data_IF_669557193654
#
_entry.id   IF_669557193654
#
_cell.length_a   1.000
_cell.length_b   1.000
_cell.length_c   1.000
_cell.angle_alpha   90.00
_cell.angle_beta   90.00
_cell.angle_gamma   90.00
#
_symmetry.space_group_name_H-M   'P 1'
#
loop_
_entity.id
_entity.type
_entity.pdbx_description
1 polymer ?
#
# COMPACT_ATOMS: atom_id res chain seq x y z
N UNK A 1 -51.28 48.33 26.78
CA UNK A 1 -50.25 48.36 25.76
C UNK A 1 -49.89 46.45 25.41
N UNK A 2 -50.08 46.41 24.21
CA UNK A 2 -50.03 44.61 24.28
C UNK A 2 -48.51 43.60 24.79
N UNK A 3 -48.32 42.93 25.55
CA UNK A 3 -47.35 42.11 25.61
C UNK A 3 -47.04 41.59 24.42
N UNK A 4 -45.77 41.61 23.87
CA UNK A 4 -45.04 41.29 22.72
C UNK A 4 -44.40 39.95 22.77
N UNK A 5 -44.69 38.55 22.60
CA UNK A 5 -44.06 37.48 22.59
C UNK A 5 -42.83 37.42 21.41
N UNK A 6 -41.56 37.39 22.01
CA UNK A 6 -40.25 37.76 21.03
C UNK A 6 -40.06 35.91 20.65
N UNK A 7 -40.32 35.20 19.49
CA UNK A 7 -39.27 34.25 18.95
C UNK A 7 -37.86 34.08 19.24
N UNK A 8 -37.85 33.43 19.80
CA UNK A 8 -35.98 32.35 20.06
C UNK A 8 -35.21 31.92 18.82
N UNK A 9 -34.21 32.62 18.13
CA UNK A 9 -34.02 32.77 17.18
C UNK A 9 -33.43 30.75 17.46
N UNK A 10 -34.26 30.21 16.30
CA UNK A 10 -34.10 28.82 16.06
C UNK A 10 -32.94 28.64 14.78
N UNK A 11 -31.97 27.78 14.66
CA UNK A 11 -30.53 27.12 13.95
C UNK A 11 -29.91 27.80 13.30
N UNK A 12 -28.84 27.51 12.93
CA UNK A 12 -28.37 26.41 12.81
C UNK A 12 -26.36 25.75 13.08
N UNK A 13 -25.83 25.09 13.34
CA UNK A 13 -24.82 24.75 13.42
C UNK A 13 -23.77 25.29 12.11
N UNK A 14 -23.43 26.48 12.60
CA UNK A 14 -23.36 27.40 11.25
C UNK A 14 -21.61 27.75 10.98
N UNK A 15 -20.64 26.77 11.87
CA UNK A 15 -19.13 26.04 11.27
C UNK A 15 -18.77 24.86 12.01
N UNK A 16 -19.27 23.35 11.91
CA UNK A 16 -18.24 22.71 12.01
C UNK A 16 -17.37 22.47 11.58
N UNK A 17 -16.48 23.54 11.62
CA UNK A 17 -15.09 23.20 10.89
C UNK A 17 -14.18 22.30 11.15
N UNK A 18 -13.38 21.21 10.80
CA UNK A 18 -13.34 20.37 10.21
C UNK A 18 -12.17 20.73 9.81
N UNK A 19 -10.72 20.72 10.23
CA UNK A 19 -9.29 21.16 9.90
C UNK A 19 -8.47 20.09 9.52
N UNK A 20 -7.97 19.77 7.71
CA UNK A 20 -7.41 18.40 7.91
C UNK A 20 -7.47 18.30 6.21
N UNK A 21 -7.95 18.86 5.57
CA UNK A 21 -8.67 17.68 3.96
C UNK A 21 -8.18 18.38 2.34
N UNK A 22 -7.43 17.56 1.69
CA UNK A 22 -7.18 18.38 0.44
C UNK A 22 -8.15 19.15 -0.09
N UNK A 23 -7.56 20.53 -0.23
CA UNK A 23 -8.05 21.55 -0.72
C UNK A 23 -9.06 21.93 -0.41
N UNK A 24 -10.25 22.28 0.62
CA UNK A 24 -11.77 22.61 0.66
C UNK A 24 -12.48 21.79 0.59
N UNK A 25 -12.65 20.71 1.19
CA UNK A 25 -13.53 19.93 1.32
C UNK A 25 -13.94 19.37 2.40
N UNK A 26 -15.38 19.82 3.05
CA UNK A 26 -15.83 18.73 4.58
C UNK A 26 -15.56 17.21 4.49
N UNK A 27 -15.30 16.62 5.22
CA UNK A 27 -15.11 14.72 5.38
C UNK A 27 -16.89 14.19 4.22
N UNK A 28 -17.42 14.67 4.54
CA UNK A 28 -18.55 14.79 3.57
C UNK A 28 -18.20 14.37 1.59
N UNK A 29 -16.86 15.22 1.73
CA UNK A 29 -16.67 14.90 0.13
C UNK A 29 -15.34 13.94 -0.04
N UNK A 30 -15.37 13.25 0.94
CA UNK A 30 -14.96 11.91 -0.21
C UNK A 30 -15.24 10.84 -1.06
N UNK A 31 -15.09 10.70 -2.36
CA UNK A 31 -15.46 9.62 -3.15
C UNK A 31 -15.31 8.30 -2.40
N UNK A 32 -16.31 7.12 -2.40
CA UNK A 32 -16.22 5.72 -1.68
C UNK A 32 -14.57 5.54 -2.05
N UNK A 33 -14.14 5.91 -3.38
CA UNK A 33 -13.15 5.22 -3.64
C UNK A 33 -11.75 6.23 -3.34
N UNK A 34 -11.84 7.14 -2.66
CA UNK A 34 -10.92 7.90 -1.53
C UNK A 34 -11.19 7.87 -0.45
N UNK A 35 -12.10 7.00 0.22
CA UNK A 35 -12.71 6.80 1.81
C UNK A 35 -11.89 5.49 1.76
N UNK A 36 -11.96 4.46 0.25
CA UNK A 36 -11.25 3.29 0.46
C UNK A 36 -10.03 3.52 0.46
N UNK A 37 -9.00 3.91 -0.37
CA UNK A 37 -7.75 4.26 -0.33
C UNK A 37 -7.17 5.06 0.95
N UNK A 38 -7.86 5.67 1.72
CA UNK A 38 -7.07 6.16 3.28
C UNK A 38 -7.44 5.29 3.92
N UNK A 39 -8.52 4.14 4.27
CA UNK A 39 -8.65 3.25 5.07
C UNK A 39 -7.56 2.12 4.67
N UNK A 40 -7.28 1.81 3.46
CA UNK A 40 -6.10 0.92 2.63
C UNK A 40 -5.07 1.43 3.21
N UNK A 41 -4.72 2.32 3.10
CA UNK A 41 -3.66 3.65 3.34
C UNK A 41 -3.31 3.25 5.22
N UNK A 42 -4.23 3.21 5.88
CA UNK A 42 -4.33 3.09 7.36
C UNK A 42 -4.05 2.07 7.85
N UNK A 43 -4.86 1.11 7.55
CA UNK A 43 -5.20 -0.61 8.10
C UNK A 43 -4.11 -1.25 7.53
N UNK A 44 -3.32 -1.19 7.13
CA UNK A 44 -2.12 -2.12 6.34
C UNK A 44 -2.61 -3.23 5.38
N UNK A 45 -4.19 -3.56 5.26
CA UNK A 45 -4.49 -4.37 4.52
C UNK A 45 -3.75 -4.55 3.15
N UNK A 46 -3.95 -5.87 2.80
CA UNK A 46 -3.20 -6.39 2.03
C UNK A 46 -3.76 -6.19 0.37
N UNK A 47 -3.33 -5.99 -0.36
CA UNK A 47 -3.76 -5.44 -2.00
C UNK A 47 -2.84 -6.67 -2.91
N UNK A 48 -3.85 -7.34 -3.41
CA UNK A 48 -3.44 -8.60 -4.06
C UNK A 48 -3.60 -8.02 -5.97
N UNK A 49 -1.85 -8.01 -6.43
CA UNK A 49 -1.32 -7.77 -7.53
C UNK A 49 -1.78 -9.03 -8.37
N UNK A 50 -1.99 -8.75 -9.43
CA UNK A 50 -2.47 -9.24 -10.74
C UNK A 50 -0.98 -9.63 -11.34
N UNK A 51 -0.26 -10.64 -11.62
CA UNK A 51 0.69 -11.08 -11.95
C UNK A 51 0.82 -10.75 -13.53
N UNK A 52 1.76 -10.14 -14.12
CA UNK A 52 2.03 -9.51 -15.73
C UNK A 52 3.67 -9.58 -15.61
N UNK A 53 4.08 -9.72 -17.01
CA UNK A 53 5.58 -9.60 -17.26
C UNK A 53 6.47 -8.43 -16.93
N UNK A 54 5.62 -7.56 -16.60
CA UNK A 54 5.75 -6.03 -15.63
C UNK A 54 4.99 -5.77 -14.46
N UNK A 55 5.26 -5.92 -13.72
CA UNK A 55 4.61 -5.08 -12.40
C UNK A 55 5.28 -4.11 -12.07
N UNK A 56 4.22 -2.59 -11.35
CA UNK A 56 4.61 -2.12 -11.01
C UNK A 56 3.44 -1.89 -9.84
N UNK A 57 4.68 -2.03 -8.65
CA UNK A 57 4.21 -2.27 -6.94
C UNK A 57 4.03 -0.71 -6.83
N UNK A 58 2.86 -0.01 -6.50
CA UNK A 58 1.91 0.96 -6.40
C UNK A 58 2.08 0.93 -4.59
N UNK A 59 2.67 1.45 -4.05
CA UNK A 59 2.91 1.51 -2.24
C UNK A 59 1.62 2.22 -1.59
N UNK A 60 1.17 2.97 -2.58
CA UNK A 60 0.23 3.98 -2.05
C UNK A 60 -1.39 3.14 -1.97
N UNK A 61 -1.20 1.94 -2.95
CA UNK A 61 -2.76 1.12 -2.74
C UNK A 61 -2.59 0.22 -1.55
N UNK A 62 -1.40 0.04 -0.50
CA UNK A 62 -1.25 -0.73 0.67
C UNK A 62 -0.04 -0.94 0.99
N UNK A 63 0.28 -0.66 2.43
CA UNK A 63 1.96 -1.37 3.19
C UNK A 63 1.90 -2.80 3.01
N UNK A 64 0.70 -3.51 2.72
CA UNK A 64 1.62 -5.06 2.20
C UNK A 64 0.67 -5.33 0.90
N UNK A 65 1.42 -6.11 -0.01
CA UNK A 65 1.74 -6.47 -1.34
C UNK A 65 1.47 -8.28 -1.18
N UNK A 66 0.86 -8.97 -2.28
CA UNK A 66 0.51 -9.93 -2.10
C UNK A 66 0.77 -10.63 -3.66
N UNK A 67 1.20 -11.17 -4.17
CA UNK A 67 1.30 -11.93 -5.59
C UNK A 67 1.36 -13.22 -5.64
N UNK A 68 0.58 -13.99 -6.60
CA UNK A 68 1.17 -15.29 -6.85
C UNK A 68 2.12 -15.30 -8.72
N UNK A 69 2.89 -16.01 -8.57
CA UNK A 69 3.52 -16.02 -9.67
C UNK A 69 2.52 -16.96 -10.98
N UNK A 70 2.13 -16.93 -12.09
CA UNK A 70 1.72 -17.34 -13.30
C UNK A 70 2.53 -17.83 -14.48
N UNK A 71 3.91 -17.09 -13.86
CA UNK A 71 4.66 -17.50 -15.49
C UNK A 71 6.63 -17.14 -14.57
N UNK A 72 7.08 -17.62 -15.42
CA UNK A 72 8.59 -17.74 -14.68
C UNK A 72 9.34 -16.88 -14.21
N UNK A 73 9.25 -15.62 -15.15
CA UNK A 73 10.06 -14.45 -14.59
C UNK A 73 9.12 -13.06 -14.73
N UNK A 74 9.08 -12.25 -13.83
CA UNK A 74 8.38 -10.95 -13.81
C UNK A 74 9.79 -9.84 -13.25
N UNK A 75 9.58 -8.99 -14.64
CA UNK A 75 9.90 -7.37 -14.14
C UNK A 75 9.37 -7.00 -12.96
N UNK A 76 9.94 -6.38 -12.04
CA UNK A 76 9.12 -5.89 -10.94
C UNK A 76 9.75 -4.01 -10.65
N UNK A 77 8.96 -3.60 -10.55
CA UNK A 77 9.25 -1.76 -10.18
C UNK A 77 8.49 -1.45 -9.58
N UNK A 78 9.04 -0.48 -8.24
CA UNK A 78 8.19 0.18 -7.32
C UNK A 78 7.43 1.75 -7.59
N UNK A 79 6.51 2.27 -7.14
CA UNK A 79 6.05 3.53 -7.04
C UNK A 79 5.45 3.91 -6.08
N UNK A 80 5.63 5.09 -5.84
CA UNK A 80 4.34 6.10 -4.64
C UNK A 80 5.00 5.61 -3.18
N UNK A 81 6.05 5.27 -2.84
CA UNK A 81 7.03 5.42 -1.58
C UNK A 81 7.08 6.73 -0.87
N UNK A 82 6.66 6.67 0.58
CA UNK A 82 6.53 7.45 1.45
C UNK A 82 8.16 7.35 2.01
N UNK A 83 9.01 8.20 2.63
CA UNK A 83 10.00 8.39 3.58
C UNK A 83 9.90 7.99 4.80
N UNK A 84 10.41 6.88 5.37
CA UNK A 84 9.88 6.18 6.53
C UNK A 84 9.22 5.71 6.25
N UNK A 85 8.31 4.98 5.27
CA UNK A 85 7.54 3.90 5.20
C UNK A 85 8.44 2.35 5.31
N UNK A 86 8.02 1.40 5.70
CA UNK A 86 7.70 0.18 6.21
C UNK A 86 6.76 -1.02 5.21
N UNK A 87 7.72 -1.76 4.05
CA UNK A 87 6.45 -2.23 3.30
C UNK A 87 6.62 -3.81 3.23
N UNK A 88 5.91 -4.65 2.58
CA UNK A 88 5.22 -6.25 3.18
C UNK A 88 5.39 -6.62 0.93
N UNK A 89 6.54 -7.63 0.81
CA UNK A 89 5.77 -8.03 -0.38
C UNK A 89 6.14 -9.62 -0.26
N UNK A 90 4.47 -9.99 -0.16
CA UNK A 90 4.29 -11.65 -0.09
C UNK A 90 4.35 -12.43 -1.54
N UNK A 91 5.47 -13.16 -1.64
CA UNK A 91 5.51 -13.52 -3.39
C UNK A 91 5.28 -15.19 -2.99
N UNK A 92 4.13 -16.01 -3.62
CA UNK A 92 4.07 -17.10 -3.72
C UNK A 92 4.11 -17.89 -4.67
N UNK A 93 4.87 -18.65 -4.73
CA UNK A 93 5.42 -19.56 -6.33
C UNK A 93 4.47 -20.05 -7.45
N UNK A 94 4.37 -20.59 -8.16
CA UNK A 94 3.85 -21.13 -9.24
C UNK A 94 3.41 -22.38 -8.36
N UNK A 95 2.65 -23.72 -8.78
CA UNK A 95 2.63 -24.89 -8.56
C UNK A 95 3.74 -25.74 -9.23
N UNK A 96 4.54 -25.25 -10.07
CA UNK A 96 5.83 -25.66 -10.43
C UNK A 96 7.13 -25.02 -9.66
N UNK A 97 6.71 -24.08 -8.96
CA UNK A 97 7.96 -22.65 -8.40
C UNK A 97 9.10 -22.91 -9.67
N UNK A 98 9.96 -22.50 -8.92
CA UNK A 98 11.39 -21.84 -9.54
C UNK A 98 11.23 -20.03 -10.20
N UNK A 99 9.93 -19.61 -10.09
CA UNK A 99 9.61 -18.17 -10.74
C UNK A 99 10.88 -17.55 -10.10
N UNK A 100 10.83 -16.00 -10.85
CA UNK A 100 11.81 -15.52 -10.44
C UNK A 100 11.39 -13.43 -10.43
N UNK A 101 12.28 -12.64 -10.21
CA UNK A 101 12.06 -11.50 -9.71
C UNK A 101 13.16 -10.79 -10.77
N UNK A 102 12.92 -9.77 -11.51
CA UNK A 102 14.14 -9.14 -12.66
C UNK A 102 13.35 -7.67 -11.68
N UNK A 103 14.58 -7.30 -9.97
CA UNK A 103 14.11 -6.03 -9.65
C UNK A 103 14.90 -4.66 -10.92
N UNK A 104 13.85 -3.95 -11.07
CA UNK A 104 13.82 -2.52 -12.29
C UNK A 104 14.31 -1.85 -10.92
N UNK A 105 13.86 -1.67 -10.03
CA UNK A 105 14.32 -0.77 -8.71
C UNK A 105 15.69 -1.68 -7.96
N UNK A 106 16.36 -0.18 -8.05
CA UNK A 106 17.39 -0.19 -7.26
C UNK A 106 17.41 -0.60 -6.07
N UNK A 107 17.75 -1.79 -5.26
CA UNK A 107 17.63 -1.81 -3.59
C UNK A 107 18.99 -2.56 -2.71
N UNK A 108 18.97 -2.08 -1.80
CA UNK A 108 20.22 -2.48 -0.97
C UNK A 108 19.69 -3.76 -0.36
N UNK A 109 20.09 -4.80 -0.41
CA UNK A 109 19.85 -6.04 0.19
C UNK A 109 20.81 -6.50 1.62
N UNK A 110 19.91 -7.11 2.87
CA UNK A 110 20.70 -7.25 3.45
C UNK A 110 21.88 -8.52 3.08
N UNK A 111 22.86 -8.16 3.51
CA UNK A 111 24.23 -9.06 2.90
C UNK A 111 24.95 -8.61 1.96
N UNK A 112 24.48 -7.49 1.31
CA UNK A 112 24.42 -7.16 -0.07
C UNK A 112 24.40 -7.45 -1.49
N UNK A 113 23.89 -8.63 -1.56
CA UNK A 113 23.05 -9.15 -2.76
C UNK A 113 21.88 -9.32 -2.57
N UNK A 114 21.14 -9.59 -4.05
CA UNK A 114 19.70 -9.71 -3.87
C UNK A 114 19.74 -10.82 -3.68
N UNK A 115 18.29 -11.19 -2.57
CA UNK A 115 17.94 -12.51 -2.68
C UNK A 115 17.53 -13.67 -3.52
N UNK A 116 17.94 -14.69 -3.62
CA UNK A 116 17.02 -15.54 -4.47
C UNK A 116 15.82 -15.99 -3.54
N UNK A 117 15.17 -16.32 -4.69
CA UNK A 117 12.90 -16.68 -3.77
C UNK A 117 13.52 -18.07 -4.07
N UNK A 118 12.54 -18.79 -3.21
CA UNK A 118 12.47 -20.44 -2.47
C UNK A 118 12.23 -20.79 -3.80
N UNK A 119 12.44 -21.79 -4.36
CA UNK A 119 12.15 -22.43 -5.43
C UNK A 119 10.64 -23.52 -5.90
N UNK A 120 10.71 -23.68 -4.65
CA UNK A 120 9.49 -24.89 -4.15
C UNK A 120 8.17 -24.11 -4.92
N UNK A 121 7.60 -24.93 -5.03
CA UNK A 121 6.28 -25.05 -5.51
C UNK A 121 4.87 -24.58 -4.31
N UNK A 122 4.31 -23.90 -4.82
CA UNK A 122 3.43 -23.26 -3.98
C UNK A 122 3.86 -22.33 -2.40
N UNK A 123 5.66 -22.68 -2.76
CA UNK A 123 6.37 -21.85 -1.63
C UNK A 123 6.17 -20.17 -1.37
N UNK A 124 5.59 -19.88 -0.53
CA UNK A 124 6.14 -18.32 0.09
C UNK A 124 6.56 -17.68 0.63
N UNK A 125 7.36 -16.53 0.21
CA UNK A 125 8.42 -15.89 0.69
C UNK A 125 7.99 -14.17 0.85
N UNK A 126 8.49 -14.07 1.93
CA UNK A 126 8.15 -12.56 2.26
C UNK A 126 9.42 -11.53 2.00
N UNK A 127 9.04 -10.57 1.47
CA UNK A 127 10.43 -9.63 1.52
C UNK A 127 9.51 -8.47 2.16
N UNK A 128 10.77 -7.83 3.25
CA UNK A 128 10.37 -6.39 3.82
C UNK A 128 11.07 -5.78 3.05
N UNK A 129 10.46 -4.53 2.62
CA UNK A 129 11.74 -2.95 2.62
C UNK A 129 11.22 -1.89 3.11
N UNK A 130 12.57 -1.11 3.26
CA UNK A 130 12.03 0.13 3.86
C UNK A 130 12.71 1.45 3.00
N UNK A 131 11.86 2.19 3.30
CA UNK A 131 12.38 3.50 2.02
C UNK A 131 12.63 4.83 2.67
N UNK A 132 14.11 5.11 3.05
CA UNK A 132 14.61 6.14 3.70
C UNK A 132 15.41 7.11 3.09
N UNK A 133 15.65 8.26 2.76
CA UNK A 133 16.51 9.54 2.11
C UNK A 133 16.61 8.72 0.61
N UNK A 134 15.72 8.59 -0.22
CA UNK A 134 15.58 8.05 -1.35
C UNK A 134 16.52 6.21 -1.82
N UNK A 135 16.60 6.02 -0.50
CA UNK A 135 17.09 4.72 -0.44
C UNK A 135 15.78 3.62 -0.11
N UNK A 136 15.79 2.88 -1.17
CA UNK A 136 15.68 1.30 -0.80
C UNK A 136 16.56 0.10 0.04
N UNK A 137 15.84 -0.10 0.98
CA UNK A 137 16.47 -1.48 2.08
C UNK A 137 15.55 -2.43 2.12
N UNK A 138 16.11 -3.72 1.55
CA UNK A 138 15.70 -4.79 1.54
C UNK A 138 15.76 -5.75 2.22
N UNK A 139 14.93 -6.83 2.71
CA UNK A 139 15.12 -7.98 3.16
C UNK A 139 14.51 -9.19 3.03
N UNK A 140 14.78 -10.15 3.17
CA UNK A 140 13.59 -11.31 2.87
C UNK A 140 13.66 -12.40 4.04
N UNK A 141 12.42 -12.66 4.29
CA UNK A 141 12.36 -14.03 5.02
C UNK A 141 11.48 -14.85 4.41
N UNK A 142 11.94 -16.70 4.16
CA UNK A 142 11.82 -17.28 3.21
C UNK A 142 10.90 -18.78 3.64
N UNK A 143 10.99 -19.62 2.79
CA UNK A 143 10.31 -20.57 2.59
C UNK A 143 9.27 -21.29 3.30
N UNK A 144 8.27 -20.43 3.08
CA UNK A 144 6.73 -20.68 4.46
C UNK A 144 5.95 -21.65 2.89
N UNK A 145 6.07 -23.21 3.84
CA UNK A 145 5.31 -24.30 2.73
C UNK A 145 4.47 -24.99 3.65
#
# INVERSE_FOLDING_TARGET
MRCRTVPLPRLAVDEQRIIGRKAGGNIAALTGAEVIGITQALDGRQHSITCADTVTVDWSAGGTQYMIFDRDTVAMTFSNPTPGGVYRLLLQQSSGGSDSITWSTTIKWRGGSTPTLTAAGNAVDILTFTFVNSVWYGNITQNFA
#
